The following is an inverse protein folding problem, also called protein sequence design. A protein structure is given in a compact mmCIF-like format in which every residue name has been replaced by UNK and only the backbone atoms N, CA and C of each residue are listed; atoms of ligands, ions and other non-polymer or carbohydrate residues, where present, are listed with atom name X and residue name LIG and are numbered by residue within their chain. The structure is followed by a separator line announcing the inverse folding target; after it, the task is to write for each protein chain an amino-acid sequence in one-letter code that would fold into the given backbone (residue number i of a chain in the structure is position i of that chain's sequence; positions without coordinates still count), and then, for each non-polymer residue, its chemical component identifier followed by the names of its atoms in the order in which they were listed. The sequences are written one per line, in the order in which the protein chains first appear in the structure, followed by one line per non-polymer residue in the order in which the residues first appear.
data_IF_141951038544
#
_entry.id   IF_141951038544
#
_cell.length_a   1.000
_cell.length_b   1.000
_cell.length_c   1.000
_cell.angle_alpha   90.00
_cell.angle_beta   90.00
_cell.angle_gamma   90.00
#
_symmetry.space_group_name_H-M   'P 1'
#
loop_
_entity.id
_entity.type
_entity.pdbx_description
1 polymer ?
#
# COMPACT_ATOMS: atom_id res chain seq x y z
N UNK A 1 -15.76 12.42 23.74
CA UNK A 1 -14.73 12.37 23.71
C UNK A 1 -13.61 13.94 24.39
N UNK A 2 -14.20 15.00 23.83
CA UNK A 2 -14.26 16.35 24.69
C UNK A 2 -14.16 16.60 26.31
N UNK A 3 -15.51 15.77 26.58
CA UNK A 3 -15.66 15.56 28.25
C UNK A 3 -14.72 14.68 28.77
N UNK A 4 -13.80 14.01 27.88
CA UNK A 4 -13.18 12.62 28.66
C UNK A 4 -11.87 13.56 28.58
N UNK A 5 -11.52 14.32 27.90
CA UNK A 5 -10.09 15.27 27.90
C UNK A 5 -10.09 16.05 29.02
N UNK A 6 -11.27 16.64 29.65
CA UNK A 6 -11.12 17.24 30.28
C UNK A 6 -11.15 16.88 31.52
N UNK A 7 -11.29 15.36 31.98
CA UNK A 7 -11.17 14.75 33.18
C UNK A 7 -9.34 14.20 33.03
N UNK A 8 -8.57 15.04 33.58
CA UNK A 8 -7.18 14.76 34.19
C UNK A 8 -6.94 13.66 34.69
N UNK A 9 -7.42 12.79 35.02
CA UNK A 9 -7.32 11.19 35.40
C UNK A 9 -7.77 10.02 33.57
N UNK A 10 -8.54 10.81 32.84
CA UNK A 10 -8.52 9.50 31.25
C UNK A 10 -7.08 10.24 30.92
N UNK A 11 -6.14 9.37 31.33
CA UNK A 11 -5.00 8.85 30.61
C UNK A 11 -4.96 8.35 29.29
N UNK A 12 -5.85 7.49 28.77
CA UNK A 12 -5.77 6.72 27.74
C UNK A 12 -7.09 7.23 26.83
N UNK A 13 -8.10 8.22 26.86
CA UNK A 13 -8.45 9.53 26.07
C UNK A 13 -7.31 10.70 25.86
N UNK A 14 -6.50 10.91 26.85
CA UNK A 14 -5.36 11.79 26.57
C UNK A 14 -4.45 11.58 25.76
N UNK A 15 -3.82 10.37 25.89
CA UNK A 15 -3.08 9.03 25.05
C UNK A 15 -3.61 9.11 23.37
N UNK A 16 -4.80 9.16 23.48
CA UNK A 16 -5.60 8.58 22.41
C UNK A 16 -5.43 10.11 21.72
N UNK A 17 -6.26 11.46 22.18
CA UNK A 17 -6.14 12.94 21.45
C UNK A 17 -4.70 13.33 21.06
N UNK A 18 -3.63 13.43 22.08
CA UNK A 18 -2.15 13.34 21.60
C UNK A 18 -1.64 13.05 20.53
N UNK A 19 -2.03 11.45 20.57
CA UNK A 19 -1.60 10.68 18.82
C UNK A 19 -2.45 10.85 17.71
N UNK A 20 -4.08 11.56 17.51
CA UNK A 20 -4.71 12.23 17.04
C UNK A 20 -3.94 13.70 16.26
N UNK A 21 -3.84 14.64 17.38
CA UNK A 21 -3.42 16.08 17.14
C UNK A 21 -2.18 15.94 16.31
N UNK A 22 -0.93 15.14 16.93
CA UNK A 22 0.12 15.11 16.38
C UNK A 22 0.06 15.10 14.96
N UNK A 23 -0.67 13.67 14.40
CA UNK A 23 -0.62 13.24 12.62
C UNK A 23 -2.01 14.51 12.29
N UNK A 24 -2.66 15.19 12.82
CA UNK A 24 -3.84 16.29 12.18
C UNK A 24 -2.40 17.39 11.85
N UNK A 25 -1.60 17.81 13.09
CA UNK A 25 -0.43 18.70 13.14
C UNK A 25 0.73 18.68 12.05
N UNK A 26 0.99 17.30 11.75
CA UNK A 26 1.87 16.40 10.91
C UNK A 26 1.12 17.06 9.55
N UNK A 27 0.22 16.68 9.04
CA UNK A 27 -0.66 16.96 7.81
C UNK A 27 -0.90 18.22 7.43
N UNK A 28 -1.76 19.08 8.08
CA UNK A 28 -1.68 20.12 8.02
C UNK A 28 -1.03 21.42 7.78
N UNK A 29 0.49 21.25 8.03
CA UNK A 29 1.72 21.72 7.89
C UNK A 29 1.56 23.73 8.37
N UNK A 30 1.33 23.55 9.53
CA UNK A 30 0.71 24.86 10.19
C UNK A 30 2.10 25.48 10.28
N UNK A 31 1.79 26.73 9.82
CA UNK A 31 2.95 27.34 9.59
C UNK A 31 2.59 28.17 11.28
N UNK A 32 4.21 28.30 12.01
CA UNK A 32 3.83 28.56 13.24
C UNK A 32 3.53 30.06 13.54
N UNK A 33 3.89 31.08 12.65
CA UNK A 33 3.39 32.27 12.47
C UNK A 33 2.11 32.58 12.76
N UNK A 34 1.15 32.27 12.81
CA UNK A 34 -0.28 32.25 12.46
C UNK A 34 -0.87 32.18 13.74
N UNK A 35 -0.50 31.25 14.80
CA UNK A 35 -0.89 31.07 15.92
C UNK A 35 0.18 31.85 16.67
N UNK A 36 -0.75 32.94 17.03
CA UNK A 36 0.25 34.20 17.68
C UNK A 36 0.73 33.84 19.19
N UNK A 37 2.33 34.35 19.49
CA UNK A 37 2.76 34.59 20.59
C UNK A 37 2.53 33.95 22.13
N UNK A 38 3.12 32.66 21.84
CA UNK A 38 3.72 31.35 22.95
C UNK A 38 4.62 31.15 22.99
N UNK A 39 5.62 31.25 23.99
CA UNK A 39 6.90 30.92 23.86
C UNK A 39 7.51 29.64 24.25
N UNK A 40 6.78 28.54 23.40
CA UNK A 40 6.61 27.07 23.25
C UNK A 40 6.00 26.76 22.29
N UNK A 41 6.97 26.81 20.84
CA UNK A 41 5.71 26.25 19.60
C UNK A 41 5.63 24.52 20.52
N UNK A 42 4.33 24.49 20.06
CA UNK A 42 4.04 22.91 20.51
C UNK A 42 3.99 22.00 19.17
N UNK A 43 5.43 21.38 18.89
CA UNK A 43 5.66 20.90 17.85
C UNK A 43 5.29 19.80 18.18
N UNK A 44 4.52 18.66 16.22
CA UNK A 44 3.93 17.54 16.24
C UNK A 44 5.27 16.52 17.03
N UNK A 45 6.13 16.67 16.82
CA UNK A 45 6.80 15.50 17.94
C UNK A 45 6.89 15.52 19.11
N UNK A 46 7.01 16.44 20.09
CA UNK A 46 6.37 16.93 21.41
C UNK A 46 4.99 16.54 21.73
N UNK A 47 4.30 16.86 20.83
CA UNK A 47 2.72 16.13 20.99
C UNK A 47 2.23 14.76 20.80
N UNK A 48 3.70 14.26 20.25
CA UNK A 48 3.75 12.34 20.07
C UNK A 48 4.16 11.80 20.29
N UNK A 49 5.34 12.39 21.42
CA UNK A 49 5.88 11.95 22.84
C UNK A 49 5.31 12.35 23.77
N UNK A 50 4.21 13.06 23.71
CA UNK A 50 3.20 13.59 25.08
C UNK A 50 1.86 12.36 24.97
N UNK A 51 2.03 11.61 23.63
CA UNK A 51 1.08 10.41 23.52
C UNK A 51 1.61 9.10 24.15
N UNK A 52 3.19 8.71 24.05
CA UNK A 52 3.83 7.81 24.01
C UNK A 52 4.34 7.96 26.13
N UNK A 53 4.21 8.84 26.50
CA UNK A 53 4.02 9.24 27.76
C UNK A 53 3.07 8.36 28.64
N UNK A 54 1.64 8.87 28.10
CA UNK A 54 0.31 9.55 28.78
C UNK A 54 -0.05 7.73 28.15
N UNK A 55 0.28 6.98 26.91
CA UNK A 55 0.61 5.70 27.27
C UNK A 55 0.95 4.79 27.87
N UNK A 56 2.21 5.18 28.24
CA UNK A 56 3.14 4.49 29.60
C UNK A 56 2.84 4.69 30.46
N UNK A 57 2.03 5.77 30.96
CA UNK A 57 1.99 5.98 32.60
C UNK A 57 0.29 5.19 32.99
N UNK A 58 -0.06 4.24 32.27
CA UNK A 58 -1.51 3.16 32.29
C UNK A 58 -1.00 2.34 31.95
N UNK A 59 0.00 1.86 31.80
CA UNK A 59 0.93 0.87 31.28
C UNK A 59 0.29 -0.07 30.35
N UNK A 60 -0.07 0.39 29.03
CA UNK A 60 -0.88 0.16 28.35
C UNK A 60 -0.91 -1.68 27.36
N UNK A 61 0.06 -2.11 27.64
CA UNK A 61 0.05 -3.74 27.50
C UNK A 61 -1.01 -5.02 28.49
N UNK A 62 -1.41 -4.30 29.55
CA UNK A 62 -2.20 -4.85 30.51
C UNK A 62 -3.13 -5.09 30.21
N UNK A 63 -3.81 -3.76 29.82
CA UNK A 63 -5.08 -3.83 29.56
C UNK A 63 -5.58 -3.04 28.17
N UNK A 64 -6.18 -3.97 27.43
CA UNK A 64 -6.35 -3.39 26.05
C UNK A 64 -7.48 -2.50 26.12
N UNK A 65 -7.70 -1.10 25.44
CA UNK A 65 -8.37 -0.70 24.80
C UNK A 65 -8.61 0.04 23.67
N UNK A 66 -9.94 0.35 23.12
CA UNK A 66 -9.98 1.41 21.73
C UNK A 66 -9.36 2.18 21.82
N UNK A 67 -8.92 3.09 22.82
CA UNK A 67 -8.15 4.54 23.19
C UNK A 67 -6.82 3.95 22.81
N UNK A 68 -6.36 3.12 23.54
CA UNK A 68 -5.13 2.40 23.46
C UNK A 68 -4.30 1.53 21.89
N UNK A 69 -5.68 1.34 21.41
CA UNK A 69 -5.33 0.61 20.16
C UNK A 69 -5.18 1.91 19.51
N UNK A 70 -6.24 2.68 19.13
CA UNK A 70 -6.23 3.72 18.09
C UNK A 70 -5.03 4.74 18.42
N UNK A 71 -4.37 4.60 19.74
CA UNK A 71 -3.05 5.90 19.76
C UNK A 71 -2.14 5.30 19.14
N UNK A 72 -1.41 3.81 19.28
CA UNK A 72 -0.65 2.62 18.50
C UNK A 72 -1.02 2.95 17.21
N UNK A 73 -1.70 3.22 16.55
CA UNK A 73 -2.46 2.82 15.00
C UNK A 73 -2.20 4.39 14.43
N UNK A 74 -2.28 5.75 15.57
CA UNK A 74 -2.29 7.26 15.10
C UNK A 74 -0.55 7.57 15.00
N UNK A 75 -0.34 7.08 16.34
CA UNK A 75 1.65 6.96 16.14
C UNK A 75 1.68 6.08 15.19
N UNK A 76 1.33 4.80 14.69
CA UNK A 76 1.91 4.57 13.38
C UNK A 76 2.32 5.40 11.98
N UNK A 77 1.12 6.14 12.04
CA UNK A 77 0.77 7.08 11.13
C UNK A 77 1.41 8.05 11.09
N UNK A 78 1.72 8.24 12.36
CA UNK A 78 3.02 10.16 12.64
C UNK A 78 4.15 9.76 12.13
N UNK A 79 4.82 8.18 12.12
CA UNK A 79 5.96 7.70 12.31
C UNK A 79 6.27 7.36 11.29
N UNK A 80 5.27 6.46 10.46
CA UNK A 80 5.50 6.01 8.82
C UNK A 80 5.46 7.38 7.87
N UNK A 81 4.70 8.45 8.21
CA UNK A 81 4.65 9.78 7.41
C UNK A 81 5.60 10.18 7.73
N UNK A 82 6.89 10.19 8.46
CA UNK A 82 8.18 10.84 8.56
C UNK A 82 9.35 9.83 8.30
N UNK A 83 8.79 8.60 7.76
CA UNK A 83 9.87 7.93 7.24
C UNK A 83 11.04 6.79 7.99
N UNK A 84 10.30 6.70 9.32
CA UNK A 84 10.32 6.08 10.44
C UNK A 84 9.84 4.83 10.21
N UNK A 85 10.58 3.64 9.55
CA UNK A 85 10.14 2.67 9.32
C UNK A 85 9.92 1.71 10.34
N UNK A 86 10.64 1.38 10.65
CA UNK A 86 10.93 0.41 12.11
C UNK A 86 9.80 0.74 13.28
N UNK A 87 9.71 2.09 13.68
CA UNK A 87 9.23 2.47 14.68
C UNK A 87 7.63 2.21 14.11
N UNK A 88 7.54 2.62 12.99
CA UNK A 88 6.27 2.73 12.16
C UNK A 88 5.16 1.02 12.28
N UNK A 89 6.19 0.02 11.62
CA UNK A 89 5.92 -1.24 11.96
C UNK A 89 5.65 -1.44 12.92
N UNK A 90 6.49 -1.45 14.56
CA UNK A 90 6.36 -1.62 15.81
C UNK A 90 5.12 -1.54 16.30
N UNK A 91 4.32 -0.02 15.66
CA UNK A 91 3.31 0.70 16.13
C UNK A 91 1.37 -0.63 15.62
N UNK A 92 1.97 -0.76 14.12
CA UNK A 92 1.08 -1.20 13.84
C UNK A 92 0.82 -2.57 14.11
N UNK A 93 1.87 -2.98 14.50
CA UNK A 93 1.62 -4.47 14.88
C UNK A 93 1.29 -4.71 15.95
N UNK A 94 1.35 -3.71 17.23
CA UNK A 94 1.11 -3.21 18.39
C UNK A 94 -0.41 -3.06 18.03
N UNK A 95 -1.01 -2.17 17.20
CA UNK A 95 -2.58 -1.97 17.49
C UNK A 95 -3.30 -2.54 16.81
N UNK A 96 -2.52 -3.91 16.00
CA UNK A 96 -3.16 -4.80 15.64
C UNK A 96 -3.08 -5.88 16.58
N UNK A 97 -2.27 -6.19 17.43
CA UNK A 97 -2.43 -7.11 18.40
C UNK A 97 -3.50 -6.25 19.67
N UNK A 98 -3.09 -5.20 20.16
CA UNK A 98 -4.58 -4.73 20.68
C UNK A 98 -5.79 -5.24 20.36
N UNK A 99 -6.28 -5.14 18.81
CA UNK A 99 -7.51 -5.40 18.23
C UNK A 99 -7.71 -6.70 18.52
N UNK A 100 -7.06 -7.70 18.33
CA UNK A 100 -7.22 -9.21 18.83
C UNK A 100 -7.20 -9.10 19.53
N UNK A 101 -6.51 -8.98 20.86
CA UNK A 101 -7.09 -8.92 22.45
C UNK A 101 -8.48 -8.80 22.82
N UNK A 102 -9.10 -7.49 21.89
CA UNK A 102 -10.39 -6.89 21.78
C UNK A 102 -11.20 -7.68 20.71
N UNK A 103 -11.14 -9.05 19.95
CA UNK A 103 -11.53 -9.70 19.16
C UNK A 103 -12.34 -9.17 18.35
N UNK A 104 -11.79 -7.84 17.70
CA UNK A 104 -12.71 -7.32 16.64
C UNK A 104 -12.22 -7.60 15.13
N UNK A 105 -11.04 -8.68 15.38
CA UNK A 105 -11.33 -9.50 14.53
C UNK A 105 -11.87 -11.05 14.09
N UNK A 106 -12.77 -11.06 14.96
CA UNK A 106 -13.92 -12.19 15.23
C UNK A 106 -15.23 -11.64 15.00
N UNK A 107 -15.49 -13.03 14.26
CA UNK A 107 -17.23 -12.58 14.06
C UNK A 107 -18.09 -12.76 14.79
N UNK A 108 -17.64 -13.70 15.92
CA UNK A 108 -18.43 -13.44 17.75
C UNK A 108 -18.90 -12.62 18.38
N UNK A 109 -17.50 -11.42 17.89
CA UNK A 109 -17.34 -10.21 18.80
C UNK A 109 -18.38 -9.52 18.48
N UNK A 110 -19.26 -9.66 17.20
CA UNK A 110 -19.99 -8.21 16.94
C UNK A 110 -21.73 -9.26 16.83
N UNK A 111 -21.77 -10.42 17.34
CA UNK A 111 -23.36 -10.83 17.82
C UNK A 111 -24.13 -9.95 18.54
N UNK A 112 -23.26 -9.58 19.67
CA UNK A 112 -23.65 -8.83 20.95
C UNK A 112 -23.90 -7.43 21.39
N UNK A 113 -23.58 -6.58 19.74
CA UNK A 113 -23.04 -5.09 19.86
C UNK A 113 -24.25 -4.80 19.51
N UNK A 114 -24.80 -3.75 19.58
CA UNK A 114 -25.65 -2.86 18.77
C UNK A 114 -24.99 -2.07 17.17
N UNK A 115 -25.94 -2.47 16.53
CA UNK A 115 -25.47 -2.21 14.98
C UNK A 115 -24.30 -0.86 14.55
N UNK A 116 -24.96 -0.33 15.75
CA UNK A 116 -23.94 1.34 15.29
C UNK A 116 -22.53 0.80 16.14
N UNK A 117 -22.76 0.23 17.49
CA UNK A 117 -21.20 0.00 18.04
C UNK A 117 -20.48 -0.91 16.90
N UNK A 118 -20.89 -2.12 16.17
CA UNK A 118 -20.49 -3.23 15.22
C UNK A 118 -19.87 -2.53 14.29
N UNK A 119 -20.91 -1.70 13.68
CA UNK A 119 -20.51 -0.89 12.40
C UNK A 119 -18.62 0.03 12.73
N UNK A 120 -19.03 0.80 14.04
CA UNK A 120 -17.70 1.55 14.62
C UNK A 120 -16.21 0.45 14.76
N UNK A 121 -16.41 -0.67 15.47
CA UNK A 121 -15.55 -1.68 15.58
C UNK A 121 -15.12 -2.02 13.95
N UNK A 122 -16.21 -2.26 12.96
CA UNK A 122 -15.67 -3.01 11.63
C UNK A 122 -14.92 -1.78 10.86
N UNK A 123 -15.34 -0.88 10.90
CA UNK A 123 -14.49 0.20 10.60
C UNK A 123 -13.20 0.18 11.14
N UNK A 124 -12.79 0.08 12.63
CA UNK A 124 -11.47 0.06 12.91
C UNK A 124 -10.71 -1.20 12.67
N UNK A 125 -11.43 -2.32 12.47
CA UNK A 125 -10.48 -3.57 11.91
C UNK A 125 -9.90 -3.63 10.42
N UNK A 126 -11.08 -2.64 9.47
CA UNK A 126 -11.08 -2.40 8.28
C UNK A 126 -10.05 -1.52 8.16
N UNK A 127 -9.52 -0.56 8.83
CA UNK A 127 -9.04 0.61 8.58
C UNK A 127 -7.64 0.12 9.35
N UNK A 128 -6.87 -0.81 10.11
CA UNK A 128 -5.86 -1.02 10.29
C UNK A 128 -5.79 -2.39 9.11
N UNK A 129 -6.34 -3.05 8.99
CA UNK A 129 -6.35 -4.07 7.68
C UNK A 129 -5.95 -3.77 6.78
N UNK A 130 -6.60 -2.39 6.46
CA UNK A 130 -5.70 -1.48 4.49
C UNK A 130 -4.61 -1.24 5.03
N UNK A 131 -4.25 -0.49 6.19
CA UNK A 131 -3.48 0.09 6.55
C UNK A 131 -1.71 -1.29 6.58
N UNK A 132 -2.19 -2.39 7.09
CA UNK A 132 -0.92 -3.31 7.19
C UNK A 132 -0.92 -4.00 6.18
N UNK A 133 -2.06 -4.23 5.19
CA UNK A 133 -1.56 -4.48 3.68
C UNK A 133 -0.66 -3.85 2.79
N UNK A 134 -1.08 -2.61 2.77
CA UNK A 134 -0.37 -1.08 2.47
C UNK A 134 0.92 -1.18 2.75
N UNK A 135 1.32 -1.26 4.07
CA UNK A 135 2.64 -0.97 4.88
C UNK A 135 3.29 -2.31 4.61
N UNK A 136 2.81 -3.47 4.65
CA UNK A 136 4.02 -5.00 4.62
C UNK A 136 4.39 -5.46 3.44
N UNK A 137 3.19 -4.79 2.09
CA UNK A 137 3.28 -4.79 0.78
C UNK A 137 4.66 -3.87 0.59
N UNK A 138 4.51 -2.58 1.04
CA UNK A 138 5.78 -1.97 0.73
C UNK A 138 7.04 -2.09 1.00
N UNK A 139 7.09 -3.01 2.08
CA UNK A 139 8.43 -2.65 3.32
C UNK A 139 9.15 -4.73 3.11
N UNK A 140 8.13 -4.91 2.47
CA UNK A 140 8.19 -6.35 2.05
C UNK A 140 8.35 -7.33 3.52
N UNK A 141 7.18 -7.11 4.09
CA UNK A 141 7.04 -7.91 5.72
C UNK A 141 6.01 -8.57 5.36
N UNK A 142 5.95 -9.88 6.32
CA UNK A 142 4.96 -10.97 6.18
C UNK A 142 3.46 -9.96 6.72
N UNK A 143 2.48 -10.87 6.56
CA UNK A 143 0.92 -10.07 6.79
C UNK A 143 0.85 -11.01 7.91
N UNK A 144 0.56 -10.41 9.20
CA UNK A 144 -0.16 -10.92 10.35
C UNK A 144 -1.47 -11.09 10.84
N UNK A 145 -2.03 -9.83 10.33
CA UNK A 145 -4.03 -9.90 11.19
C UNK A 145 -4.48 -10.60 9.45
N UNK A 146 -5.28 -11.54 10.44
CA UNK A 146 -6.32 -12.22 9.31
C UNK A 146 -7.73 -12.01 10.10
N UNK A 147 -8.50 -11.57 9.27
CA UNK A 147 -9.82 -11.68 9.61
C UNK A 147 -10.79 -12.28 9.29
N UNK A 148 -11.78 -13.32 10.13
CA UNK A 148 -12.78 -14.03 9.81
C UNK A 148 -13.40 -13.43 8.74
N UNK A 149 -13.65 -15.03 8.20
CA UNK A 149 -14.24 -14.40 6.97
C UNK A 149 -16.02 -14.50 6.90
N UNK A 150 -16.66 -14.86 8.25
CA UNK A 150 -17.91 -14.33 8.74
C UNK A 150 -18.08 -12.90 9.78
N UNK A 151 -16.99 -12.44 8.99
CA UNK A 151 -17.55 -10.51 9.78
C UNK A 151 -18.48 -10.23 8.68
N UNK A 152 -19.37 -9.47 9.73
CA UNK A 152 -20.47 -8.68 9.24
C UNK A 152 -19.96 -7.38 8.37
N UNK A 153 -21.09 -7.39 6.99
CA UNK A 153 -20.62 -6.00 6.31
C UNK A 153 -20.25 -5.17 6.59
N UNK A 154 -19.47 -4.23 6.08
CA UNK A 154 -19.36 -2.85 6.49
C UNK A 154 -20.79 -2.16 5.78
N UNK A 155 -21.52 -1.26 6.51
CA UNK A 155 -22.82 -0.60 5.66
C UNK A 155 -22.53 0.23 4.81
N UNK A 156 -23.15 0.56 3.51
CA UNK A 156 -23.20 0.89 2.42
C UNK A 156 -24.34 1.78 2.04
N UNK A 157 -25.72 1.14 2.63
CA UNK A 157 -26.81 1.92 2.35
C UNK A 157 -26.97 3.61 3.29
N UNK A 158 -27.38 4.25 3.13
CA UNK A 158 -27.96 5.49 3.99
C UNK A 158 -26.25 6.09 4.75
N UNK A 159 -25.38 6.10 4.43
CA UNK A 159 -23.90 6.44 4.95
C UNK A 159 -23.69 7.41 4.31
N UNK A 160 -22.73 8.52 4.98
CA UNK A 160 -22.51 9.54 4.36
C UNK A 160 -21.28 9.06 3.39
N UNK A 161 -21.03 9.30 1.98
CA UNK A 161 -20.90 8.82 0.71
C UNK A 161 -18.87 8.78 0.99
N UNK A 162 -18.07 9.10 2.63
CA UNK A 162 -17.31 8.65 2.59
C UNK A 162 -16.98 7.33 3.26
N UNK A 163 -17.91 6.59 3.58
CA UNK A 163 -17.73 5.51 4.02
C UNK A 163 -18.19 4.54 3.10
N UNK A 164 -18.81 5.51 2.17
CA UNK A 164 -18.94 4.26 0.44
C UNK A 164 -17.52 3.93 -0.17
N UNK A 165 -16.93 5.20 -0.26
CA UNK A 165 -15.45 5.29 -0.78
C UNK A 165 -14.57 4.25 0.14
N UNK A 166 -14.62 4.33 1.62
CA UNK A 166 -13.73 3.36 2.80
C UNK A 166 -14.32 1.93 2.45
N UNK A 167 -15.40 1.66 2.44
CA UNK A 167 -16.02 0.15 1.92
C UNK A 167 -15.38 -0.06 0.63
N UNK A 168 -15.52 0.55 -0.89
CA UNK A 168 -15.04 0.05 -1.90
C UNK A 168 -13.30 0.16 -1.30
N UNK A 169 -12.02 1.06 -1.14
CA UNK A 169 -11.33 0.54 -0.67
C UNK A 169 -11.09 -0.93 0.26
N UNK A 170 -11.91 -0.97 1.32
CA UNK A 170 -11.51 -2.43 2.00
C UNK A 170 -11.62 -3.68 0.96
N UNK A 171 -12.63 -3.68 0.25
CA UNK A 171 -13.01 -4.88 -0.56
C UNK A 171 -11.69 -4.58 -1.76
N UNK A 172 -11.12 -3.47 -2.51
CA UNK A 172 -10.04 -3.53 -3.12
C UNK A 172 -8.85 -4.45 -2.53
N UNK A 173 -8.30 -3.76 -1.22
CA UNK A 173 -7.65 -4.54 -0.57
C UNK A 173 -7.51 -6.08 -0.03
N UNK A 174 -9.23 -6.31 0.40
CA UNK A 174 -9.59 -7.19 0.38
C UNK A 174 -9.33 -8.56 -0.81
N UNK A 175 -9.04 -8.10 -1.96
CA UNK A 175 -8.86 -8.59 -2.94
C UNK A 175 -7.92 -9.38 -3.53
N UNK A 176 -7.07 -8.14 -3.21
CA UNK A 176 -5.05 -7.94 -3.08
C UNK A 176 -4.92 -8.80 -2.45
N UNK A 177 -4.99 -8.53 -1.18
CA UNK A 177 -4.91 -9.31 0.07
C UNK A 177 -4.72 -10.91 -0.01
N UNK A 178 -5.87 -11.22 -0.72
CA UNK A 178 -6.32 -12.38 -0.89
C UNK A 178 -5.27 -12.87 -2.23
N UNK A 179 -4.68 -12.30 -3.43
CA UNK A 179 -3.90 -12.47 -3.86
C UNK A 179 -2.68 -12.77 -3.41
N UNK A 180 -1.54 -11.72 -2.71
CA UNK A 180 -0.68 -11.77 -2.56
C UNK A 180 -0.16 -13.09 -1.14
N UNK A 181 -1.46 -13.71 -0.58
CA UNK A 181 -1.60 -14.57 0.15
C UNK A 181 -1.62 -15.64 -0.04
N UNK A 182 -1.59 -15.94 -1.60
CA UNK A 182 -2.30 -17.01 -2.48
C UNK A 182 -1.18 -18.27 -1.97
N UNK A 183 -1.58 -19.25 -2.22
CA UNK A 183 -0.23 -20.66 -2.03
C UNK A 183 0.77 -20.23 -3.68
N UNK A 184 1.91 -20.79 -3.61
CA UNK A 184 2.58 -20.17 -4.87
C UNK A 184 1.95 -21.77 -5.81
N UNK A 185 1.43 -22.76 -5.62
CA UNK A 185 1.00 -23.29 -6.80
C UNK A 185 -0.51 -23.38 -7.01
N UNK A 186 -1.06 -22.32 -7.05
CA UNK A 186 -2.04 -21.83 -7.43
C UNK A 186 -2.10 -20.58 -8.24
N UNK A 187 -0.59 -19.96 -8.35
CA UNK A 187 -0.15 -18.75 -9.34
C UNK A 187 -0.23 -19.17 -10.76
N UNK A 188 -1.15 -19.33 -11.44
CA UNK A 188 -1.13 -19.62 -12.68
C UNK A 188 -1.57 -18.63 -13.22
N UNK A 189 -1.17 -18.54 -14.88
CA UNK A 189 -1.72 -17.55 -15.28
C UNK A 189 -3.10 -16.96 -15.44
N UNK A 190 -4.36 -18.07 -15.16
CA UNK A 190 -5.89 -17.77 -15.15
C UNK A 190 -5.99 -17.29 -13.68
N UNK A 191 -4.89 -17.27 -12.95
CA UNK A 191 -4.82 -16.92 -11.58
C UNK A 191 -4.78 -15.67 -11.60
N UNK A 192 -3.64 -14.97 -12.42
CA UNK A 192 -3.69 -13.74 -12.73
C UNK A 192 -4.30 -13.10 -13.31
N UNK A 193 -4.65 -13.53 -14.69
CA UNK A 193 -6.02 -12.73 -15.14
C UNK A 193 -7.12 -12.75 -13.87
N UNK A 194 -7.47 -13.75 -13.85
CA UNK A 194 -8.99 -13.39 -12.93
C UNK A 194 -8.71 -13.01 -11.61
N UNK A 195 -7.21 -12.16 -11.22
CA UNK A 195 -7.25 -11.58 -10.04
C UNK A 195 -7.34 -10.15 -11.02
N UNK A 196 -6.49 -9.73 -11.98
CA UNK A 196 -6.40 -8.51 -12.41
C UNK A 196 -8.09 -8.03 -13.05
N UNK A 197 -8.71 -8.83 -13.40
CA UNK A 197 -10.14 -8.80 -13.46
C UNK A 197 -10.91 -8.10 -12.58
N UNK A 198 -10.78 -9.24 -11.39
CA UNK A 198 -11.52 -8.34 -9.55
C UNK A 198 -10.81 -7.52 -9.27
N UNK A 199 -9.77 -6.80 -9.74
CA UNK A 199 -9.40 -5.61 -9.51
C UNK A 199 -9.52 -4.69 -10.07
N UNK A 200 -10.11 -5.03 -11.28
CA UNK A 200 -10.78 -3.93 -12.31
C UNK A 200 -12.34 -3.78 -12.23
N UNK A 201 -13.00 -4.53 -11.50
CA UNK A 201 -14.56 -4.44 -11.29
C UNK A 201 -15.03 -3.23 -10.68
N UNK A 202 -16.08 -2.84 -11.56
CA UNK A 202 -16.90 -1.58 -11.65
C UNK A 202 -17.23 -1.12 -10.24
N UNK A 203 -16.91 0.01 -9.59
CA UNK A 203 -17.39 0.59 -8.55
C UNK A 203 -18.06 1.91 -8.47
N UNK A 204 -18.72 2.46 -8.05
CA UNK A 204 -19.87 3.62 -7.76
C UNK A 204 -18.74 4.65 -7.57
N UNK A 205 -17.89 5.23 -8.53
CA UNK A 205 -17.31 6.13 -9.27
C UNK A 205 -17.86 7.35 -8.60
N UNK A 206 -18.57 8.02 -8.89
CA UNK A 206 -19.58 9.01 -9.83
C UNK A 206 -19.95 9.51 -8.37
N UNK A 207 -20.73 8.88 -7.40
CA UNK A 207 -20.95 9.19 -5.77
C UNK A 207 -19.92 10.07 -5.34
N UNK A 208 -18.06 9.37 -5.82
CA UNK A 208 -17.39 9.76 -4.79
C UNK A 208 -17.09 11.66 -4.61
N UNK A 209 -16.13 12.08 -3.88
CA UNK A 209 -15.16 13.56 -4.13
C UNK A 209 -13.80 12.91 -5.13
N UNK A 210 -13.66 13.99 -5.60
CA UNK A 210 -12.09 13.59 -6.06
C UNK A 210 -11.52 12.77 -5.70
N UNK A 211 -10.79 13.29 -4.10
CA UNK A 211 -10.24 13.02 -3.49
C UNK A 211 -10.40 11.66 -2.84
N UNK A 212 -11.40 11.21 -3.27
CA UNK A 212 -11.47 9.78 -2.82
C UNK A 212 -11.42 9.03 -4.01
N UNK A 213 -11.68 9.32 -5.37
CA UNK A 213 -11.79 8.71 -6.60
C UNK A 213 -10.43 8.74 -6.68
N UNK A 214 -9.66 9.69 -6.39
CA UNK A 214 -7.73 9.83 -6.75
C UNK A 214 -7.53 8.53 -6.21
N UNK A 215 -7.63 8.02 -4.72
CA UNK A 215 -7.13 7.37 -3.82
C UNK A 215 -7.50 5.90 -4.35
N UNK A 216 -8.55 5.67 -4.70
CA UNK A 216 -9.20 4.83 -5.24
C UNK A 216 -8.22 4.28 -6.58
N UNK A 217 -8.27 5.24 -7.48
CA UNK A 217 -7.83 4.69 -8.52
C UNK A 217 -6.56 4.33 -8.61
N UNK A 218 -5.67 5.15 -8.00
CA UNK A 218 -4.11 5.27 -7.93
C UNK A 218 -4.03 4.28 -7.14
N UNK A 219 -4.26 3.72 -6.36
CA UNK A 219 -4.39 2.49 -5.41
C UNK A 219 -4.62 1.45 -6.49
N UNK A 220 -5.58 1.40 -6.89
CA UNK A 220 -6.00 0.30 -7.90
C UNK A 220 -4.84 -0.59 -8.90
N UNK A 221 -4.49 1.11 -9.78
CA UNK A 221 -3.61 0.89 -10.61
C UNK A 221 -2.14 0.30 -9.64
N UNK A 222 -1.60 0.54 -8.55
CA UNK A 222 -0.34 0.10 -7.80
C UNK A 222 -0.84 -1.06 -7.42
N UNK A 223 -2.06 -1.65 -7.24
CA UNK A 223 -2.30 -2.85 -6.96
C UNK A 223 -1.40 -3.51 -8.21
N UNK A 224 -2.38 -3.43 -9.02
CA UNK A 224 -2.33 -4.30 -10.42
C UNK A 224 -0.94 -4.52 -10.80
N UNK A 225 0.19 -3.46 -10.35
CA UNK A 225 1.12 -3.43 -10.56
C UNK A 225 2.18 -4.62 -9.46
N UNK A 226 1.78 -4.31 -8.40
CA UNK A 226 2.33 -5.41 -7.28
C UNK A 226 1.73 -6.64 -7.75
N UNK A 227 0.58 -7.27 -8.36
CA UNK A 227 0.44 -8.57 -8.39
C UNK A 227 1.38 -8.90 -10.26
N UNK A 228 1.27 -7.61 -11.21
CA UNK A 228 1.86 -8.46 -12.10
C UNK A 228 3.54 -8.15 -11.45
N UNK A 229 4.12 -7.49 -10.84
CA UNK A 229 5.79 -7.97 -10.08
C UNK A 229 5.89 -9.57 -9.74
N UNK A 230 4.44 -10.03 -8.85
CA UNK A 230 5.02 -11.08 -8.40
C UNK A 230 4.11 -12.36 -9.50
N UNK A 231 3.83 -12.32 -10.74
CA UNK A 231 3.99 -12.82 -11.70
C UNK A 231 4.97 -13.08 -12.53
N UNK A 232 5.60 -12.21 -12.28
CA UNK A 232 7.08 -12.28 -12.91
C UNK A 232 8.24 -13.62 -12.67
N UNK A 233 7.95 -14.03 -11.39
CA UNK A 233 8.22 -15.28 -10.38
C UNK A 233 7.57 -16.23 -10.59
N UNK A 234 6.61 -16.48 -11.27
CA UNK A 234 5.46 -17.53 -11.46
C UNK A 234 4.84 -18.17 -12.45
N UNK A 235 5.32 -17.22 -13.94
CA UNK A 235 4.46 -17.20 -15.24
C UNK A 235 5.72 -17.18 -16.41
N UNK A 236 5.74 -17.22 -17.53
CA UNK A 236 6.44 -16.70 -18.60
C UNK A 236 5.40 -15.87 -18.74
N UNK A 237 6.20 -14.82 -18.78
CA UNK A 237 5.29 -13.43 -19.08
C UNK A 237 5.49 -13.28 -20.78
N UNK A 238 4.73 -12.55 -21.67
CA UNK A 238 5.00 -12.08 -23.05
C UNK A 238 5.76 -10.97 -23.38
N UNK A 239 5.74 -11.21 -24.40
CA UNK A 239 6.51 -9.49 -25.10
C UNK A 239 5.44 -8.64 -25.99
N UNK A 240 3.75 -9.54 -26.13
CA UNK A 240 2.90 -9.11 -26.69
C UNK A 240 2.28 -7.78 -25.93
N UNK A 241 2.11 -6.59 -26.27
CA UNK A 241 1.48 -5.73 -25.39
C UNK A 241 -0.39 -6.31 -25.22
N UNK A 242 -0.81 -6.45 -26.35
CA UNK A 242 -2.35 -7.19 -26.17
C UNK A 242 -2.68 -8.25 -24.91
N UNK A 243 -1.67 -8.99 -24.35
CA UNK A 243 -1.22 -10.01 -23.16
C UNK A 243 -1.73 -9.49 -21.73
N UNK A 244 -1.96 -7.80 -21.59
CA UNK A 244 -2.54 -7.42 -20.64
C UNK A 244 -1.38 -7.46 -19.44
N UNK A 245 -2.11 -8.28 -18.44
CA UNK A 245 -1.15 -8.47 -16.77
C UNK A 245 -0.33 -9.72 -17.18
N UNK A 246 -0.04 -10.39 -18.05
CA UNK A 246 0.76 -11.23 -18.82
C UNK A 246 1.52 -10.94 -19.40
N UNK A 247 2.17 -9.62 -19.41
CA UNK A 247 2.82 -8.90 -20.36
C UNK A 247 3.79 -8.19 -19.69
N UNK A 248 5.52 -8.58 -20.35
CA UNK A 248 6.05 -7.59 -20.04
C UNK A 248 5.96 -5.99 -20.13
N UNK A 249 5.67 -5.74 -20.66
CA UNK A 249 4.41 -4.38 -21.22
C UNK A 249 3.82 -3.78 -20.23
N UNK A 250 3.43 -4.27 -19.75
CA UNK A 250 1.93 -4.15 -18.60
C UNK A 250 2.43 -2.97 -18.04
N UNK A 251 3.54 -3.06 -17.80
CA UNK A 251 3.68 -1.58 -16.55
C UNK A 251 3.22 -0.11 -17.53
N UNK A 252 3.66 -0.24 -18.63
CA UNK A 252 3.33 0.97 -19.75
C UNK A 252 2.08 1.24 -19.55
N UNK A 253 0.90 0.09 -19.99
CA UNK A 253 0.04 -0.03 -19.83
C UNK A 253 -0.77 1.43 -18.55
N UNK A 254 0.02 0.62 -17.64
CA UNK A 254 -0.61 0.93 -16.01
C UNK A 254 -0.05 2.83 -15.95
N UNK A 255 1.69 2.66 -16.32
CA UNK A 255 1.52 4.09 -16.46
C UNK A 255 0.69 5.04 -17.10
N UNK A 256 0.65 4.93 -18.14
CA UNK A 256 -0.72 5.57 -19.35
C UNK A 256 -1.84 5.51 -18.93
N UNK A 257 -2.42 5.00 -18.23
CA UNK A 257 -3.53 5.52 -16.95
C UNK A 257 -3.50 5.96 -16.22
N UNK A 258 -2.37 5.79 -15.13
CA UNK A 258 -1.79 6.77 -14.29
C UNK A 258 -1.76 8.21 -14.44
N UNK A 259 -0.97 8.61 -15.79
CA UNK A 259 -0.79 9.79 -16.31
C UNK A 259 -1.95 10.53 -16.56
N UNK A 260 -2.78 9.48 -16.89
CA UNK A 260 -4.59 9.85 -17.74
C UNK A 260 -5.11 10.52 -16.50
N UNK A 261 -5.06 10.36 -15.47
CA UNK A 261 -5.63 10.43 -14.06
C UNK A 261 -4.82 12.05 -13.32
N UNK A 262 -3.74 12.12 -13.68
CA UNK A 262 -2.60 13.32 -13.04
C UNK A 262 -3.19 13.95 -14.02
N UNK A 263 -3.06 14.01 -15.17
CA UNK A 263 -3.91 15.12 -16.19
C UNK A 263 -5.09 15.48 -15.88
N UNK A 264 -5.70 14.72 -15.28
CA UNK A 264 -7.39 15.48 -14.62
C UNK A 264 -7.54 15.81 -12.94
N UNK A 265 -6.22 15.33 -12.28
CA UNK A 265 -6.15 15.88 -11.11
C UNK A 265 -5.49 16.94 -10.63
N UNK A 266 -6.01 17.46 -9.62
CA UNK A 266 -5.55 19.00 -8.91
C UNK A 266 -4.60 18.09 -8.56
N UNK A 267 -3.38 19.02 -8.23
CA UNK A 267 -2.48 18.72 -7.46
C UNK A 267 -2.51 19.03 -6.25
N UNK A 268 -3.34 19.94 -5.43
CA UNK A 268 -3.85 20.10 -4.02
C UNK A 268 -4.74 18.40 -3.53
N UNK A 269 -5.56 17.05 -4.83
CA UNK A 269 -5.88 16.39 -4.26
C UNK A 269 -4.83 15.48 -4.40
N UNK A 270 -4.17 15.47 -5.07
CA UNK A 270 -2.83 14.16 -5.35
C UNK A 270 -1.81 14.31 -3.77
N UNK A 271 -2.20 15.82 -3.02
CA UNK A 271 -1.27 16.08 -1.93
C UNK A 271 -2.12 16.07 -0.47
N UNK A 272 -3.48 15.77 -0.83
CA UNK A 272 -3.94 15.61 0.50
C UNK A 272 -4.30 14.29 0.75
N UNK A 273 -3.53 13.26 0.06
CA UNK A 273 -2.96 11.63 0.69
C UNK A 273 -1.75 11.67 1.36
N UNK A 274 -0.90 12.64 0.85
CA UNK A 274 0.53 12.45 1.41
C UNK A 274 1.49 11.72 1.03
N UNK A 275 2.82 11.38 1.25
CA UNK A 275 3.73 10.34 1.70
C UNK A 275 2.49 8.86 0.94
N UNK A 276 1.88 8.45 1.50
CA UNK A 276 1.08 7.00 0.69
C UNK A 276 0.89 7.36 -0.59
N UNK A 277 0.41 8.32 -1.60
CA UNK A 277 0.41 8.45 -3.09
C UNK A 277 1.52 8.24 -3.43
N UNK A 278 2.61 9.41 -3.26
CA UNK A 278 3.52 9.61 -3.70
C UNK A 278 4.56 7.94 -3.87
N UNK A 279 4.41 7.46 -2.96
CA UNK A 279 5.19 5.82 -2.96
C UNK A 279 4.16 5.18 -4.17
N UNK A 280 3.13 5.23 -3.97
CA UNK A 280 2.05 4.48 -4.87
C UNK A 280 2.65 4.53 -6.67
N UNK A 281 2.65 6.19 -6.71
CA UNK A 281 2.95 6.91 -8.01
C UNK A 281 4.59 6.68 -8.70
N UNK A 282 5.37 6.67 -7.08
CA UNK A 282 6.87 6.34 -7.58
C UNK A 282 6.92 4.47 -7.78
N UNK A 283 6.55 3.84 -7.51
CA UNK A 283 6.27 2.22 -7.40
C UNK A 283 5.86 2.11 -9.07
N UNK A 284 4.87 2.82 -9.61
CA UNK A 284 4.54 2.89 -11.11
C UNK A 284 5.62 2.82 -11.68
N UNK A 285 6.41 4.35 -11.56
CA UNK A 285 6.88 4.93 -12.27
C UNK A 285 8.50 4.02 -12.48
N UNK A 286 8.94 3.76 -11.23
CA UNK A 286 10.40 2.22 -11.15
C UNK A 286 10.16 1.33 -12.02
N UNK A 287 8.71 0.79 -11.87
CA UNK A 287 8.51 -0.10 -12.32
C UNK A 287 8.25 -0.29 -14.06
N UNK A 288 7.98 1.06 -14.78
CA UNK A 288 7.78 1.36 -15.95
C UNK A 288 9.28 1.64 -16.58
N UNK A 289 10.46 2.27 -15.53
CA UNK A 289 11.89 2.49 -15.53
C UNK A 289 12.46 1.16 -16.03
N UNK A 290 11.85 -0.14 -14.92
CA UNK A 290 12.34 -1.21 -14.89
C UNK A 290 11.92 -2.12 -16.10
N UNK A 291 10.96 -2.38 -16.67
CA UNK A 291 10.57 -2.95 -18.21
C UNK A 291 10.97 -1.88 -19.25
N UNK A 292 11.53 -0.55 -19.12
CA UNK A 292 12.55 -0.36 -20.45
C UNK A 292 13.59 -0.65 -20.21
N UNK A 293 14.27 -0.78 -18.90
CA UNK A 293 15.86 -1.48 -19.32
C UNK A 293 15.53 -2.94 -19.58
N UNK A 294 14.58 -3.46 -19.18
CA UNK A 294 14.62 -4.75 -19.44
C UNK A 294 14.23 -5.41 -20.80
N UNK A 295 13.65 -4.32 -22.07
CA UNK A 295 13.07 -4.27 -23.31
C UNK A 295 13.66 -2.88 -24.05
N UNK A 296 14.86 -2.59 -24.26
CA UNK A 296 15.47 -1.21 -24.71
C UNK A 296 14.78 -0.87 -26.36
N UNK A 297 14.20 -1.79 -26.92
CA UNK A 297 13.72 -1.74 -28.36
C UNK A 297 12.04 -1.23 -28.31
N UNK A 298 11.49 -1.88 -27.39
CA UNK A 298 9.79 -0.72 -27.26
C UNK A 298 10.03 0.47 -27.49
N UNK A 299 11.00 1.06 -26.93
CA UNK A 299 11.32 2.53 -26.47
C UNK A 299 11.34 3.43 -28.39
N UNK A 300 12.12 2.37 -28.58
CA UNK A 300 13.07 2.48 -30.27
C UNK A 300 11.50 2.12 -31.42
N UNK A 301 10.56 1.19 -30.93
CA UNK A 301 9.70 1.37 -32.01
C UNK A 301 8.30 2.50 -31.68
N UNK A 302 8.07 2.33 -30.34
CA UNK A 302 7.21 3.49 -29.93
C UNK A 302 7.77 5.27 -30.15
N UNK A 303 8.74 5.77 -30.83
CA UNK A 303 9.33 6.86 -30.99
C UNK A 303 8.23 7.76 -31.72
N UNK A 304 7.69 6.70 -32.77
CA UNK A 304 6.76 7.75 -33.78
C UNK A 304 5.60 8.12 -33.23
N UNK A 305 5.20 7.53 -31.75
CA UNK A 305 4.22 8.19 -30.17
C UNK A 305 4.55 9.69 -30.39
N UNK A 306 3.58 10.38 -29.51
CA UNK A 306 3.51 11.97 -29.66
C UNK A 306 4.18 11.52 -27.89
N UNK A 307 3.54 10.78 -27.41
CA UNK A 307 4.80 10.74 -25.86
C UNK A 307 4.96 9.12 -25.97
N UNK A 308 5.90 8.61 -25.42
CA UNK A 308 6.95 7.55 -25.73
C UNK A 308 6.99 6.64 -23.67
N UNK A 309 7.13 6.22 -23.59
CA UNK A 309 7.55 5.10 -22.08
C UNK A 309 8.22 5.80 -21.59
N UNK A 310 9.29 6.29 -22.28
CA UNK A 310 10.52 7.24 -21.34
C UNK A 310 9.99 8.63 -21.02
N UNK A 311 9.23 9.00 -21.71
CA UNK A 311 8.34 10.38 -21.55
C UNK A 311 7.26 10.34 -20.47
N UNK A 312 6.57 9.06 -20.29
CA UNK A 312 5.79 8.67 -19.65
C UNK A 312 6.43 8.59 -17.92
N UNK A 313 7.72 7.87 -17.60
CA UNK A 313 8.75 7.47 -15.99
C UNK A 313 8.92 9.46 -15.82
N UNK A 314 9.13 10.21 -17.00
CA UNK A 314 9.67 11.55 -16.59
C UNK A 314 8.58 12.60 -16.27
N UNK A 315 7.47 12.26 -16.83
CA UNK A 315 6.27 13.05 -16.43
C UNK A 315 6.09 12.86 -14.56
N UNK A 316 5.72 11.14 -14.59
CA UNK A 316 5.69 10.84 -12.85
C UNK A 316 6.35 11.38 -12.41
N UNK A 317 8.12 10.98 -12.71
CA UNK A 317 8.78 11.73 -11.47
C UNK A 317 8.87 13.38 -11.28
N UNK A 318 8.54 14.11 -12.24
CA UNK A 318 8.51 15.43 -12.00
C UNK A 318 7.02 16.11 -11.52
N UNK A 319 6.55 15.91 -11.91
CA UNK A 319 4.93 15.23 -11.28
C UNK A 319 5.34 15.07 -9.43
N UNK A 320 5.81 13.83 -9.11
CA UNK A 320 6.38 13.65 -7.65
C UNK A 320 7.09 14.72 -7.29
N UNK A 321 8.30 14.73 -7.83
CA UNK A 321 9.34 15.65 -7.61
C UNK A 321 8.69 17.56 -7.41
N UNK A 322 7.86 17.69 -7.61
CA UNK A 322 6.95 18.88 -7.35
C UNK A 322 5.68 18.88 -6.40
N UNK A 323 5.37 17.49 -5.88
CA UNK A 323 4.81 17.23 -5.09
C UNK A 323 5.10 18.34 -3.60
N UNK A 324 4.33 18.73 -2.86
CA UNK A 324 4.97 19.38 -1.46
C UNK A 324 4.72 18.17 -0.45
N UNK A 325 5.83 17.69 0.54
CA UNK A 325 5.37 16.41 1.34
C UNK A 325 7.11 16.09 1.90
N UNK A 326 6.72 15.11 2.76
CA UNK A 326 8.14 14.42 3.28
C UNK A 326 9.31 13.74 2.18
N UNK A 327 10.36 13.56 2.18
CA UNK A 327 11.06 12.92 1.64
C UNK A 327 10.51 11.47 1.11
N UNK A 328 10.39 11.28 -0.02
CA UNK A 328 10.25 9.81 -0.49
C UNK A 328 11.31 9.39 -0.72
N UNK A 329 11.04 8.15 -0.36
CA UNK A 329 12.70 7.55 -0.28
C UNK A 329 12.66 6.44 -1.75
N UNK A 330 11.50 6.42 -2.45
CA UNK A 330 11.46 5.87 -4.05
C UNK A 330 11.89 6.55 -4.81
N UNK A 331 12.24 7.84 -4.04
CA UNK A 331 12.94 9.09 -5.36
C UNK A 331 14.42 9.00 -5.88
N UNK A 332 14.97 8.52 -4.95
CA UNK A 332 16.22 7.97 -5.33
C UNK A 332 16.34 7.36 -6.12
N UNK A 333 15.82 6.18 -5.85
CA UNK A 333 15.90 4.65 -6.90
C UNK A 333 15.36 5.61 -8.32
N UNK A 334 14.66 6.24 -8.28
CA UNK A 334 14.24 6.59 -9.41
C UNK A 334 14.81 7.45 -10.18
N UNK A 335 15.42 8.40 -9.64
CA UNK A 335 16.13 9.46 -10.53
C UNK A 335 17.50 8.59 -10.63
N UNK A 336 18.22 7.75 -9.68
CA UNK A 336 19.12 6.93 -10.05
C UNK A 336 18.94 6.00 -11.51
N UNK A 337 17.70 5.62 -11.97
CA UNK A 337 17.36 4.72 -12.94
C UNK A 337 17.18 6.04 -14.14
N UNK A 338 16.13 7.07 -14.25
CA UNK A 338 16.36 7.95 -15.15
C UNK A 338 17.75 8.90 -15.35
N UNK A 339 18.59 8.36 -14.54
CA UNK A 339 19.99 9.36 -15.11
C UNK A 339 21.06 8.19 -15.60
N UNK A 340 20.45 6.70 -15.27
CA UNK A 340 21.48 5.82 -16.00
C UNK A 340 21.11 5.70 -17.79
N UNK A 341 19.58 5.67 -17.40
CA UNK A 341 19.14 5.33 -19.36
C UNK A 341 19.11 6.82 -20.13
N UNK A 342 19.36 7.86 -19.70
CA UNK A 342 19.51 8.79 -20.28
C UNK A 342 17.83 9.66 -20.72
N UNK A 343 17.22 9.49 -19.83
CA UNK A 343 16.24 10.04 -19.62
C UNK A 343 16.33 11.18 -18.50
N UNK A 344 16.82 12.37 -19.36
CA UNK A 344 17.08 13.38 -18.09
C UNK A 344 16.05 13.85 -18.74
N UNK A 345 15.24 15.18 -17.11
CA UNK A 345 14.18 16.08 -17.91
C UNK A 345 14.01 17.38 -18.83
N UNK A 346 13.72 16.89 -19.76
CA UNK A 346 13.52 18.04 -20.87
C UNK A 346 11.78 18.26 -20.55
N UNK A 347 11.54 19.23 -20.59
CA UNK A 347 10.53 19.97 -20.83
C UNK A 347 9.75 20.04 -21.85
N UNK A 348 9.08 19.05 -22.28
CA UNK A 348 8.02 19.33 -23.62
C UNK A 348 6.82 19.61 -22.83
N UNK A 349 5.85 20.20 -22.96
CA UNK A 349 5.08 20.81 -22.19
C UNK A 349 3.90 20.14 -23.53
N UNK A 350 3.26 19.23 -22.61
CA UNK A 350 1.94 18.40 -23.59
C UNK A 350 0.92 19.58 -23.72
N UNK A 351 0.40 19.87 -25.05
CA UNK A 351 -1.23 20.39 -25.44
C UNK A 351 -2.15 19.39 -24.64
N UNK A 352 -3.13 20.12 -23.80
CA UNK A 352 -4.02 19.45 -23.39
C UNK A 352 -5.45 19.47 -24.25
N UNK A 353 -5.63 18.81 -25.58
CA UNK A 353 -6.96 18.90 -25.83
C UNK A 353 -7.52 16.93 -25.68
N UNK A 354 -8.83 16.85 -24.72
CA UNK A 354 -9.54 16.45 -25.23
C UNK A 354 -9.76 14.55 -25.20
N UNK A 355 -9.89 14.04 -23.76
CA UNK A 355 -10.41 13.03 -23.27
C UNK A 355 -11.45 13.12 -22.11
N UNK A 356 -13.08 12.96 -22.58
CA UNK A 356 -13.91 12.62 -21.51
C UNK A 356 -14.12 11.63 -20.81
N UNK A 357 -14.37 11.48 -19.42
CA UNK A 357 -15.01 10.51 -18.63
C UNK A 357 -15.79 9.33 -18.76
N UNK A 358 -16.14 9.22 -19.93
CA UNK A 358 -16.92 8.43 -20.68
C UNK A 358 -16.47 7.87 -22.18
N UNK A 359 -16.11 6.82 -21.21
CA UNK A 359 -16.01 5.28 -21.89
C UNK A 359 -14.38 4.60 -21.55
N UNK A 360 -14.08 3.54 -20.49
CA UNK A 360 -13.74 2.09 -20.59
C UNK A 360 -13.86 1.34 -21.57
N UNK A 361 -12.46 1.41 -22.55
CA UNK A 361 -12.97 0.43 -23.95
C UNK A 361 -13.15 -1.19 -23.30
N UNK A 362 -14.38 -1.90 -23.50
CA UNK A 362 -14.54 -3.13 -23.67
C UNK A 362 -13.65 -3.85 -24.45
N UNK A 363 -12.79 -4.50 -24.37
CA UNK A 363 -12.01 -5.68 -25.25
C UNK A 363 -12.70 -6.84 -25.72
N UNK A 364 -12.45 -6.38 -27.23
CA UNK A 364 -13.37 -7.48 -28.38
C UNK A 364 -12.79 -8.68 -28.27
N UNK A 365 -13.32 -9.72 -28.15
CA UNK A 365 -12.17 -11.25 -28.82
C UNK A 365 -11.85 -11.20 -30.53
N UNK A 366 -10.96 -11.83 -30.54
CA UNK A 366 -10.85 -12.66 -31.52
C UNK A 366 -8.91 -13.18 -31.25
N UNK A 367 -9.32 -14.67 -32.03
CA UNK A 367 -8.36 -15.66 -32.88
C UNK A 367 -7.17 -14.92 -33.15
N UNK A 368 -6.57 -16.68 -32.38
CA UNK A 368 -5.19 -17.60 -32.73
C UNK A 368 -4.54 -16.94 -33.81
N UNK A 369 -2.67 -16.97 -33.79
CA UNK A 369 -2.33 -17.00 -34.67
C UNK A 369 -0.91 -17.53 -33.88
N UNK A 370 0.45 -17.92 -34.58
CA UNK A 370 1.08 -19.06 -34.77
C UNK A 370 2.47 -18.44 -33.87
N UNK A 371 3.21 -19.40 -32.74
CA UNK A 371 4.25 -18.88 -31.95
C UNK A 371 5.69 -19.11 -32.63
N UNK A 372 6.53 -18.33 -32.48
CA UNK A 372 7.52 -18.54 -32.70
C UNK A 372 8.36 -18.32 -31.16
N UNK A 373 8.76 -19.49 -30.14
CA UNK A 373 9.68 -19.84 -29.21
C UNK A 373 11.12 -19.52 -29.01
N UNK A 374 11.64 -18.60 -28.19
CA UNK A 374 13.03 -18.66 -28.17
C UNK A 374 13.14 -19.08 -26.81
N UNK A 375 14.22 -20.37 -26.60
CA UNK A 375 14.61 -21.16 -25.26
C UNK A 375 15.06 -20.36 -24.03
N UNK A 376 15.32 -20.41 -23.28
CA UNK A 376 16.11 -20.15 -22.11
C UNK A 376 15.98 -20.93 -20.66
N UNK A 377 16.69 -21.33 -21.05
CA UNK A 377 17.55 -22.70 -19.61
C UNK A 377 16.09 -23.80 -19.26
N UNK A 378 16.91 -24.58 -19.68
CA UNK A 378 16.53 -25.78 -18.69
C UNK A 378 16.96 -25.92 -17.54
N UNK A 379 16.81 -26.56 -16.44
CA UNK A 379 17.58 -26.95 -15.53
C UNK A 379 16.99 -28.67 -15.47
N UNK A 380 18.14 -29.26 -15.26
CA UNK A 380 18.79 -30.73 -15.44
C UNK A 380 17.87 -31.19 -14.72
N UNK A 381 16.89 -32.33 -14.93
CA UNK A 381 16.18 -33.44 -14.23
C UNK A 381 17.49 -33.92 -13.48
N UNK A 382 16.99 -34.24 -12.30
CA UNK A 382 17.81 -35.29 -11.51
C UNK A 382 16.95 -36.65 -11.06
N UNK A 383 17.30 -37.55 -11.94
CA UNK A 383 16.65 -38.40 -11.84
C UNK A 383 16.25 -39.04 -10.71
N UNK A 384 15.21 -40.16 -10.41
CA UNK A 384 14.71 -40.88 -8.98
C UNK A 384 16.15 -42.07 -9.25
N UNK A 385 16.28 -42.00 -7.56
CA UNK A 385 16.83 -43.59 -7.42
C UNK A 385 16.18 -43.57 -5.65
N UNK A 386 15.44 -44.68 -5.71
CA UNK A 386 14.75 -44.70 -4.52
C UNK A 386 14.40 -44.59 -2.69
N UNK A 387 13.33 -44.51 -2.18
CA UNK A 387 13.00 -44.43 -0.88
C UNK A 387 13.76 -45.79 -0.12
N UNK A 388 15.09 -45.38 1.05
CA UNK A 388 15.19 -46.74 2.03
C UNK A 388 14.58 -45.86 3.31
N UNK A 389 13.85 -46.31 4.17
CA UNK A 389 13.22 -45.84 5.40
C UNK A 389 14.24 -46.28 6.42
N UNK A 390 14.65 -45.18 7.24
CA UNK A 390 15.17 -44.79 8.45
C UNK A 390 14.42 -44.31 9.29
N UNK A 391 13.88 -44.91 10.33
CA UNK A 391 13.51 -44.41 11.86
C UNK A 391 14.38 -44.05 12.33
N UNK A 392 14.20 -42.64 13.33
CA UNK A 392 15.01 -42.48 14.40
C UNK A 392 16.37 -41.01 14.42
N UNK A 393 15.37 -40.07 13.93
CA UNK A 393 16.60 -38.83 14.95
C UNK A 393 15.09 -37.65 15.61
N UNK A 394 14.94 -37.76 16.48
CA UNK A 394 14.20 -36.34 17.12
C UNK A 394 14.65 -36.24 18.13
N UNK A 395 15.51 -35.99 18.24
CA UNK A 395 16.74 -34.95 19.55
C UNK A 395 18.06 -34.60 19.19
N UNK A 396 18.42 -33.00 18.31
CA UNK A 396 19.40 -32.61 18.40
C UNK A 396 19.27 -31.18 17.86
N UNK A 397 18.32 -30.25 18.74
CA UNK A 397 17.96 -28.73 18.35
C UNK A 397 18.02 -28.19 19.70
N UNK A 398 18.90 -28.75 20.91
CA UNK A 398 19.43 -28.31 22.11
C UNK A 398 20.59 -28.52 22.17
N UNK A 399 21.32 -28.11 21.21
CA UNK A 399 23.19 -28.39 21.86
C UNK A 399 24.12 -27.09 20.53
N UNK A 400 24.16 -25.83 20.66
CA UNK A 400 24.64 -25.16 20.32
C UNK A 400 25.15 -23.69 20.29
N UNK A 401 24.94 -23.31 21.88
CA UNK A 401 25.41 -21.92 21.86
C UNK A 401 26.42 -21.97 23.97
N UNK A 402 27.64 -22.18 23.37
CA UNK A 402 28.95 -21.50 24.07
C UNK A 402 29.33 -20.37 24.05
N UNK A 403 29.36 -19.24 24.56
CA UNK A 403 29.66 -18.15 24.52
C UNK A 403 30.97 -18.16 25.25
N UNK A 404 32.52 -17.63 24.48
CA UNK A 404 33.28 -17.75 24.85
C UNK A 404 33.61 -16.46 25.29
N UNK A 405 34.12 -16.01 26.39
CA UNK A 405 34.71 -14.63 27.03
C UNK A 405 36.35 -15.57 27.40
N UNK A 406 37.12 -14.35 26.96
CA UNK A 406 38.71 -14.17 26.84
C UNK A 406 38.96 -13.60 28.37
N UNK A 407 39.50 -14.25 29.01
CA UNK A 407 40.19 -13.82 30.28
C UNK A 407 41.26 -13.25 30.15
N UNK A 408 41.71 -12.32 30.94
CA UNK A 408 43.02 -11.41 30.60
C UNK A 408 44.34 -12.51 31.55
N UNK A 409 45.33 -12.07 31.41
CA UNK A 409 46.61 -11.58 32.10
C UNK A 409 47.26 -10.65 31.84
#
# INVERSE_FOLDING_TARGET
MISRIQDPEDSEAYALCTALTAVVLAHLKFNPADITQTSHTVDNGWVAGESERARASVRYHEKPSLELLLSSFFLHIFYANRGHVWRATVLIREAITLAQFLELDQAKHYKQLSKKEAQLHLRIIWILSITERGHTTRFDLPRILRLDPDLPPLETQDVEPGLVAFTDLCQLFQTFGRAMDSDMLIRTPDFFIGTDQKLLEKRQLQSKTQVQQADFLITQQWMRIMVWKMSIFHVKLSVNADDENLSICFPERVAQIVLMYLNNLSRNIIEAHGIGMQMKLADVAISLADMLSCIPWVSERRQVMKVGPGDMVCHIAQTLASLRGNVNPRMEILFEKLSSQGWGCSPRSMSTTDISFESLPATTPITTTTTTILPIRQIEDVSDEPEEENNDDYDDYVKRTKLHTPGGY
#
